data_IF_511319924372
#
_entry.id   IF_511319924372
#
_cell.length_a   1.000
_cell.length_b   1.000
_cell.length_c   1.000
_cell.angle_alpha   90.00
_cell.angle_beta   90.00
_cell.angle_gamma   90.00
#
_symmetry.space_group_name_H-M   'P 1'
#
loop_
_entity.id
_entity.type
_entity.pdbx_description
1 polymer ?
#
# COMPACT_ATOMS: atom_id res chain seq x y z
N UNK A 1 -30.51 -31.43 36.37
CA UNK A 1 -30.63 -30.02 36.68
C UNK A 1 -29.42 -29.39 35.42
N UNK A 2 -29.84 -28.60 35.01
CA UNK A 2 -29.00 -28.18 33.92
C UNK A 2 -29.08 -26.49 34.01
N UNK A 3 -28.15 -25.93 34.60
CA UNK A 3 -27.77 -24.61 34.33
C UNK A 3 -27.24 -24.13 33.15
N UNK A 4 -27.59 -23.62 32.58
CA UNK A 4 -27.95 -22.37 31.12
C UNK A 4 -27.06 -21.02 31.42
N UNK A 5 -25.83 -20.77 31.28
CA UNK A 5 -25.13 -19.63 31.54
C UNK A 5 -25.18 -18.70 30.29
N UNK A 6 -26.17 -17.68 30.87
CA UNK A 6 -26.66 -16.80 29.05
C UNK A 6 -25.45 -15.64 29.54
N UNK A 7 -24.79 -15.51 28.02
CA UNK A 7 -23.66 -14.41 28.03
C UNK A 7 -24.57 -12.94 28.07
N UNK A 8 -24.60 -12.01 28.13
CA UNK A 8 -25.59 -10.63 28.07
C UNK A 8 -24.93 -10.42 26.25
N UNK A 9 -25.53 -10.26 25.47
CA UNK A 9 -25.90 -9.94 24.23
C UNK A 9 -25.35 -8.30 24.41
N UNK A 10 -24.52 -7.59 24.20
CA UNK A 10 -24.23 -6.12 24.16
C UNK A 10 -23.41 -5.60 23.77
N UNK A 11 -22.88 -5.70 22.39
CA UNK A 11 -21.69 -4.98 21.75
C UNK A 11 -21.86 -5.28 20.51
N UNK A 12 -22.56 -4.31 19.76
CA UNK A 12 -23.21 -4.22 18.18
C UNK A 12 -23.74 -2.72 18.39
N UNK A 13 -23.25 -2.03 17.66
CA UNK A 13 -23.21 -0.01 17.20
C UNK A 13 -22.54 0.54 17.63
N UNK A 14 -21.33 0.98 17.01
CA UNK A 14 -20.89 2.26 17.03
C UNK A 14 -20.57 2.56 15.78
N UNK A 15 -21.57 3.07 15.45
CA UNK A 15 -21.91 4.12 14.53
C UNK A 15 -21.57 5.66 15.30
N UNK A 16 -20.62 5.86 15.02
CA UNK A 16 -20.57 7.52 15.30
C UNK A 16 -20.66 8.49 14.10
N UNK A 17 -21.81 9.35 14.46
CA UNK A 17 -22.17 9.99 13.30
C UNK A 17 -20.79 11.06 12.91
N UNK A 18 -20.53 11.35 11.99
CA UNK A 18 -19.44 12.47 11.04
C UNK A 18 -20.69 13.83 11.85
N UNK A 19 -20.07 14.42 12.71
CA UNK A 19 -19.91 15.65 13.10
C UNK A 19 -19.61 16.90 11.90
N UNK A 20 -20.93 17.41 11.75
CA UNK A 20 -20.15 18.56 10.82
C UNK A 20 -20.16 19.77 12.03
N UNK A 21 -19.11 20.33 11.57
CA UNK A 21 -18.94 21.72 12.15
C UNK A 21 -19.43 22.55 11.53
N UNK A 22 -20.21 23.48 12.75
CA UNK A 22 -20.70 24.92 11.91
C UNK A 22 -19.06 25.92 11.91
N UNK A 23 -19.59 26.36 11.01
CA UNK A 23 -18.87 27.50 10.31
C UNK A 23 -19.57 28.57 11.43
N UNK A 24 -18.79 29.56 11.62
CA UNK A 24 -19.06 31.29 12.25
C UNK A 24 -18.88 31.10 14.00
N UNK A 25 -17.65 31.44 14.02
CA UNK A 25 -17.29 32.32 15.63
C UNK A 25 -16.26 33.21 15.21
N UNK A 26 -16.36 34.66 15.94
CA UNK A 26 -15.75 35.83 15.67
C UNK A 26 -14.34 36.12 16.56
N UNK A 27 -13.19 36.77 15.31
CA UNK A 27 -11.77 36.99 16.26
C UNK A 27 -11.96 38.11 17.38
N UNK A 28 -11.81 37.43 18.39
CA UNK A 28 -11.79 38.12 19.83
C UNK A 28 -10.01 37.98 19.71
N UNK A 29 -9.57 39.64 20.21
CA UNK A 29 -8.60 39.67 20.29
C UNK A 29 -7.86 39.02 21.69
N UNK A 30 -7.05 38.19 22.60
CA UNK A 30 -6.76 38.35 23.38
C UNK A 30 -5.06 38.11 23.69
N UNK A 31 -4.39 39.43 23.96
CA UNK A 31 -2.92 39.56 24.53
C UNK A 31 -3.10 39.21 26.17
N UNK A 32 -2.61 38.61 26.54
CA UNK A 32 -2.12 38.04 27.32
C UNK A 32 -1.00 37.16 27.88
N UNK A 33 -0.04 37.96 28.06
CA UNK A 33 1.64 37.28 28.51
C UNK A 33 1.39 37.24 29.68
N UNK A 34 1.77 35.67 30.03
CA UNK A 34 2.08 34.76 30.91
C UNK A 34 2.96 33.97 31.03
N UNK A 35 4.15 34.30 31.66
CA UNK A 35 5.69 33.54 31.80
C UNK A 35 4.96 32.70 32.59
N UNK A 36 5.52 31.33 31.96
CA UNK A 36 5.59 30.08 33.20
C UNK A 36 7.23 29.66 33.05
N UNK A 37 7.13 29.58 34.06
CA UNK A 37 9.06 29.06 34.79
C UNK A 37 9.09 27.66 33.91
N UNK A 38 9.91 27.81 33.01
CA UNK A 38 10.27 26.38 32.15
C UNK A 38 11.49 25.45 33.59
N UNK A 39 10.78 24.42 34.15
CA UNK A 39 10.93 23.27 34.81
C UNK A 39 11.83 22.33 33.45
N UNK A 40 12.82 21.57 33.84
CA UNK A 40 13.28 20.75 32.34
C UNK A 40 12.15 19.67 32.56
N UNK A 41 11.86 19.95 31.19
CA UNK A 41 11.41 18.41 30.99
C UNK A 41 11.47 17.32 30.63
N UNK A 42 10.65 16.16 31.11
CA UNK A 42 11.65 14.84 31.20
C UNK A 42 11.35 14.63 29.90
N UNK A 43 12.65 13.94 29.59
CA UNK A 43 12.91 13.57 28.36
C UNK A 43 11.91 11.96 28.24
N UNK A 44 10.60 12.62 28.02
CA UNK A 44 9.93 11.54 27.50
C UNK A 44 10.26 10.49 26.11
N UNK A 45 10.28 9.32 26.38
CA UNK A 45 11.05 8.68 24.99
C UNK A 45 9.62 9.13 24.39
N UNK A 46 9.63 8.90 22.71
CA UNK A 46 8.84 9.50 21.89
C UNK A 46 7.22 8.63 22.48
N UNK A 47 6.23 9.34 22.04
CA UNK A 47 5.18 8.55 21.85
C UNK A 47 5.03 6.92 21.58
N UNK A 48 5.63 7.06 20.31
CA UNK A 48 5.84 5.75 19.95
C UNK A 48 6.40 4.28 20.55
N UNK A 49 7.43 4.61 21.66
CA UNK A 49 8.22 4.04 22.12
C UNK A 49 6.93 3.34 23.09
N UNK A 50 6.22 3.59 23.84
CA UNK A 50 5.12 3.40 24.75
C UNK A 50 4.55 2.08 23.92
N UNK A 51 4.29 2.35 22.92
CA UNK A 51 3.28 1.41 22.31
C UNK A 51 3.90 0.06 21.45
N UNK A 52 5.63 0.49 21.29
CA UNK A 52 6.58 -0.40 20.76
C UNK A 52 6.61 -1.52 21.86
N UNK A 53 6.93 -0.85 23.19
CA UNK A 53 7.28 -1.76 24.83
C UNK A 53 5.91 -2.83 24.78
N UNK A 54 4.92 -2.27 24.44
CA UNK A 54 3.67 -3.30 24.89
C UNK A 54 3.43 -4.12 23.59
N UNK A 55 3.88 -3.78 22.48
CA UNK A 55 3.73 -4.78 21.32
C UNK A 55 4.81 -5.63 21.30
N UNK A 56 5.72 -5.74 21.78
CA UNK A 56 7.27 -6.58 22.55
C UNK A 56 6.68 -7.47 23.63
N UNK A 57 5.78 -6.89 24.44
CA UNK A 57 5.32 -7.70 25.62
C UNK A 57 4.31 -8.97 25.08
N UNK A 58 3.85 -8.52 24.29
CA UNK A 58 2.26 -8.88 23.99
C UNK A 58 2.79 -10.52 22.90
N UNK A 59 4.38 -10.16 22.56
CA UNK A 59 4.86 -11.17 21.62
C UNK A 59 4.17 -11.34 20.11
N UNK A 60 3.74 -10.04 19.77
CA UNK A 60 3.23 -9.87 18.37
C UNK A 60 4.25 -9.19 17.47
N UNK A 61 5.48 -9.00 17.69
CA UNK A 61 6.67 -9.43 16.77
C UNK A 61 7.09 -10.62 16.63
N UNK A 62 6.87 -11.89 17.33
CA UNK A 62 7.20 -13.25 17.43
C UNK A 62 6.87 -13.30 15.25
N UNK A 63 7.71 -14.30 15.08
CA UNK A 63 7.71 -14.46 13.62
C UNK A 63 6.83 -15.81 13.83
N UNK A 64 5.84 -15.97 12.05
CA UNK A 64 5.29 -16.64 11.94
C UNK A 64 5.44 -18.17 11.05
N UNK A 65 6.43 -18.53 11.14
CA UNK A 65 7.04 -19.64 10.17
C UNK A 65 6.30 -20.64 9.56
N UNK A 66 5.38 -21.74 10.38
CA UNK A 66 4.35 -22.52 9.88
C UNK A 66 2.99 -21.51 8.32
N UNK A 67 2.49 -20.73 8.70
CA UNK A 67 2.14 -19.50 7.94
C UNK A 67 3.12 -19.34 6.70
N UNK A 68 3.94 -19.21 7.04
CA UNK A 68 4.80 -18.61 5.32
C UNK A 68 5.36 -19.31 4.89
N UNK A 69 5.36 -20.45 5.23
CA UNK A 69 6.20 -22.09 4.71
C UNK A 69 4.67 -22.11 4.22
N UNK A 70 3.43 -22.27 4.64
CA UNK A 70 2.58 -22.71 4.29
C UNK A 70 1.90 -21.96 2.53
N UNK A 71 2.46 -20.45 2.67
CA UNK A 71 2.00 -19.92 1.60
C UNK A 71 2.66 -19.50 0.45
N UNK A 72 4.32 -20.24 1.04
CA UNK A 72 5.09 -20.23 -0.06
C UNK A 72 5.23 -21.24 -0.59
N UNK A 73 4.85 -22.60 -0.26
CA UNK A 73 4.43 -23.66 -0.70
C UNK A 73 3.14 -24.06 -1.49
N UNK A 74 2.02 -23.38 -1.56
CA UNK A 74 1.16 -23.37 -1.60
C UNK A 74 1.21 -22.33 -3.15
N UNK A 75 1.86 -21.11 -3.11
CA UNK A 75 2.18 -20.58 -4.13
C UNK A 75 2.98 -21.16 -5.48
N UNK A 76 3.60 -21.55 -4.90
CA UNK A 76 4.57 -22.70 -5.84
C UNK A 76 3.65 -23.78 -6.34
N UNK A 77 2.88 -24.90 -5.72
CA UNK A 77 1.56 -25.65 -5.93
C UNK A 77 0.53 -24.92 -6.58
N UNK A 78 0.03 -23.70 -6.42
CA UNK A 78 -1.04 -23.61 -7.20
C UNK A 78 -0.20 -22.17 -8.86
N UNK A 79 0.57 -22.19 -8.95
CA UNK A 79 1.40 -21.47 -10.23
C UNK A 79 1.58 -22.81 -11.29
N UNK A 80 2.28 -23.99 -10.17
CA UNK A 80 2.73 -25.13 -10.85
C UNK A 80 1.17 -26.26 -11.72
N UNK A 81 -0.23 -26.24 -10.79
CA UNK A 81 -1.50 -26.39 -11.04
C UNK A 81 -1.74 -25.18 -12.28
N UNK A 82 -1.81 -24.04 -12.11
CA UNK A 82 -1.89 -23.02 -13.33
C UNK A 82 -1.37 -23.49 -14.57
N UNK A 83 -0.17 -24.00 -14.65
CA UNK A 83 0.88 -24.38 -15.83
C UNK A 83 -0.05 -25.53 -16.70
N UNK A 84 -0.38 -26.62 -15.30
CA UNK A 84 -1.20 -27.60 -16.19
C UNK A 84 -2.48 -27.65 -16.52
N UNK A 85 -2.83 -26.57 -15.99
CA UNK A 85 -4.12 -26.51 -16.40
C UNK A 85 -4.30 -25.55 -17.56
N UNK A 86 -3.00 -24.65 -17.65
CA UNK A 86 -3.04 -23.51 -19.08
C UNK A 86 -2.54 -24.51 -20.17
N UNK A 87 -1.64 -25.36 -20.06
CA UNK A 87 -1.49 -26.67 -20.86
C UNK A 87 -2.17 -27.35 -21.85
N UNK A 88 -3.33 -27.73 -20.57
CA UNK A 88 -4.30 -28.91 -20.87
C UNK A 88 -5.85 -28.20 -21.36
N UNK A 89 -6.09 -26.65 -21.31
CA UNK A 89 -7.17 -26.07 -21.77
C UNK A 89 -6.68 -25.89 -23.15
N UNK A 90 -5.41 -26.10 -23.55
CA UNK A 90 -4.89 -25.39 -25.17
C UNK A 90 -5.13 -24.69 -25.37
N UNK A 91 -5.24 -24.49 -26.78
CA UNK A 91 -5.77 -23.71 -27.95
C UNK A 91 -7.40 -23.32 -27.57
N UNK A 92 -7.36 -22.08 -26.85
CA UNK A 92 -9.15 -21.98 -26.25
C UNK A 92 -9.14 -20.23 -26.25
N UNK A 93 -10.25 -19.77 -26.03
CA UNK A 93 -10.24 -18.50 -25.80
C UNK A 93 -10.02 -18.26 -24.24
N UNK A 94 -10.70 -19.44 -23.85
CA UNK A 94 -10.98 -19.42 -21.56
C UNK A 94 -9.17 -19.25 -21.46
N UNK A 95 -8.88 -19.79 -22.49
CA UNK A 95 -7.43 -19.00 -21.55
C UNK A 95 -7.20 -17.15 -21.31
N UNK A 96 -8.15 -16.66 -21.89
CA UNK A 96 -8.19 -15.26 -21.14
C UNK A 96 -8.84 -15.25 -19.63
N UNK A 97 -9.33 -16.24 -19.28
CA UNK A 97 -10.09 -16.26 -17.95
C UNK A 97 -9.08 -16.88 -17.00
N UNK A 98 -8.11 -17.93 -17.99
CA UNK A 98 -6.98 -18.54 -17.24
C UNK A 98 -5.47 -17.59 -16.74
N UNK A 99 -5.67 -16.76 -17.90
CA UNK A 99 -4.35 -15.02 -17.83
C UNK A 99 -5.17 -14.28 -16.63
N UNK A 100 -6.85 -14.29 -16.45
CA UNK A 100 -7.25 -13.31 -15.13
C UNK A 100 -6.81 -14.00 -13.87
N UNK A 101 -6.98 -15.08 -13.88
CA UNK A 101 -6.78 -15.68 -13.01
C UNK A 101 -4.87 -15.96 -12.56
N UNK A 102 -3.98 -16.41 -13.77
CA UNK A 102 -2.64 -16.23 -13.31
C UNK A 102 -2.20 -14.65 -12.44
N UNK A 103 -2.81 -13.62 -13.20
CA UNK A 103 -2.75 -12.21 -12.37
C UNK A 103 -2.87 -12.12 -10.75
N UNK A 104 -4.40 -12.95 -10.72
CA UNK A 104 -4.91 -12.85 -9.05
C UNK A 104 -3.61 -13.66 -8.36
N UNK A 105 -2.77 -14.84 -9.06
CA UNK A 105 -2.06 -16.23 -8.38
C UNK A 105 -0.60 -14.98 -8.05
N UNK A 106 -0.49 -14.25 -9.14
CA UNK A 106 0.62 -13.44 -9.25
C UNK A 106 0.41 -11.92 -8.00
N UNK A 107 -0.37 -11.59 -8.12
CA UNK A 107 -0.70 -10.57 -6.94
C UNK A 107 -0.50 -10.91 -5.68
N UNK A 108 -1.59 -12.17 -5.10
CA UNK A 108 -1.67 -13.22 -4.16
C UNK A 108 0.60 -13.18 -3.85
N UNK A 109 0.87 -13.56 -4.74
CA UNK A 109 1.80 -14.14 -4.75
C UNK A 109 3.65 -12.94 -4.30
N UNK A 110 3.16 -12.05 -5.16
CA UNK A 110 3.53 -10.20 -4.91
C UNK A 110 3.41 -9.74 -3.23
N UNK A 111 2.20 -10.05 -2.26
CA UNK A 111 2.29 -9.87 -1.27
C UNK A 111 3.32 -10.76 -0.31
N UNK A 112 3.40 -12.00 -0.74
CA UNK A 112 4.36 -12.87 -0.03
C UNK A 112 5.91 -12.33 -0.34
N UNK A 113 6.27 -11.77 -1.32
CA UNK A 113 7.05 -11.32 -1.66
C UNK A 113 7.85 -9.37 -0.72
N UNK A 114 6.42 -9.11 -0.74
CA UNK A 114 6.61 -7.63 0.01
C UNK A 114 6.72 -8.11 1.50
N UNK A 115 6.15 -9.21 2.23
CA UNK A 115 6.34 -9.46 3.25
C UNK A 115 7.88 -10.36 3.75
N UNK A 116 8.32 -10.85 2.98
CA UNK A 116 9.87 -10.98 2.86
C UNK A 116 10.50 -9.70 2.75
N UNK A 117 10.37 -9.01 1.64
CA UNK A 117 11.02 -7.62 2.07
C UNK A 117 10.73 -7.19 2.65
N UNK A 118 9.96 -7.37 3.83
CA UNK A 118 10.10 -6.20 5.42
C UNK A 118 10.78 -7.17 6.48
N UNK A 119 11.18 -8.08 5.76
CA UNK A 119 11.93 -9.30 7.01
C UNK A 119 10.67 -9.82 7.97
N UNK A 120 9.22 -9.85 7.44
CA UNK A 120 8.23 -10.70 8.38
C UNK A 120 8.32 -11.86 8.62
N UNK A 121 9.07 -12.69 7.70
CA UNK A 121 8.78 -14.19 7.79
C UNK A 121 9.95 -14.64 8.43
N UNK A 122 11.05 -14.46 8.45
CA UNK A 122 12.48 -14.95 9.12
C UNK A 122 13.18 -14.21 9.29
N UNK A 123 14.01 -14.71 11.14
CA UNK A 123 14.81 -14.02 11.79
C UNK A 123 16.60 -13.46 10.72
N UNK A 124 16.49 -14.12 10.29
CA UNK A 124 17.90 -13.96 9.05
C UNK A 124 17.48 -12.95 8.05
N UNK A 125 18.11 -12.08 7.87
CA UNK A 125 17.40 -10.81 6.87
C UNK A 125 18.06 -11.64 5.91
N UNK A 126 19.07 -12.46 5.77
CA UNK A 126 19.78 -13.31 4.04
C UNK A 126 18.40 -13.66 3.83
N UNK A 127 17.97 -14.46 4.31
CA UNK A 127 16.83 -15.27 4.36
C UNK A 127 15.93 -14.85 3.53
N UNK A 128 15.70 -13.74 4.02
CA UNK A 128 13.89 -13.12 3.47
C UNK A 128 14.52 -12.23 2.10
N UNK A 129 15.63 -11.69 2.36
CA UNK A 129 16.36 -10.68 1.09
C UNK A 129 16.17 -11.98 -0.27
N UNK A 130 16.84 -13.27 0.08
CA UNK A 130 16.68 -14.32 -0.72
C UNK A 130 15.20 -14.87 -1.68
N UNK A 131 14.43 -15.03 -0.21
CA UNK A 131 13.03 -15.19 -0.88
C UNK A 131 12.10 -14.17 -1.41
N UNK A 132 12.84 -12.98 -0.81
CA UNK A 132 12.22 -11.91 -1.44
C UNK A 132 12.42 -11.71 -3.07
N UNK A 133 13.84 -12.14 -3.77
CA UNK A 133 14.36 -12.10 -4.87
C UNK A 133 13.89 -12.95 -5.44
N UNK A 134 13.82 -13.91 -4.78
CA UNK A 134 13.01 -15.39 -6.13
C UNK A 134 11.54 -15.18 -5.99
N UNK A 135 10.82 -14.83 -4.97
CA UNK A 135 9.35 -14.76 -5.08
C UNK A 135 9.07 -13.68 -6.40
N UNK A 136 9.78 -12.18 -5.95
CA UNK A 136 9.47 -11.31 -6.65
C UNK A 136 9.93 -11.14 -8.21
N UNK A 137 11.15 -11.75 -8.60
CA UNK A 137 12.07 -11.78 -9.72
C UNK A 137 11.58 -13.28 -10.60
N UNK A 138 11.49 -14.16 -10.20
CA UNK A 138 11.60 -15.52 -10.75
C UNK A 138 9.62 -16.02 -10.10
N UNK A 139 8.69 -15.63 -9.79
CA UNK A 139 7.63 -15.91 -9.29
C UNK A 139 6.71 -14.91 -10.11
N UNK A 140 6.79 -13.85 -10.09
CA UNK A 140 6.04 -12.53 -10.45
C UNK A 140 6.73 -12.28 -11.36
N UNK A 141 7.73 -11.73 -11.01
CA UNK A 141 8.62 -10.99 -12.71
C UNK A 141 9.05 -9.38 -12.27
N UNK A 142 9.02 -8.83 -11.15
CA UNK A 142 9.10 -7.91 -11.35
C UNK A 142 10.49 -7.56 -10.29
N UNK A 143 11.50 -6.94 -10.53
CA UNK A 143 12.65 -6.21 -9.97
C UNK A 143 12.40 -6.39 -8.65
N UNK A 144 13.07 -6.94 -7.70
CA UNK A 144 13.31 -6.89 -6.25
C UNK A 144 13.94 -5.78 -5.94
N UNK A 145 15.31 -5.55 -6.44
CA UNK A 145 16.02 -4.33 -6.15
C UNK A 145 15.31 -3.18 -6.62
N UNK A 146 14.46 -2.62 -7.38
CA UNK A 146 14.31 -1.69 -8.43
C UNK A 146 12.93 -1.36 -7.01
N UNK A 147 11.96 -2.56 -6.49
CA UNK A 147 10.96 -2.40 -5.69
C UNK A 147 11.22 -1.92 -4.58
N UNK A 148 12.01 -2.69 -3.98
CA UNK A 148 12.84 -2.55 -2.59
C UNK A 148 13.54 -0.87 -1.83
N UNK A 149 13.29 -0.23 -3.24
CA UNK A 149 14.36 0.87 -3.45
C UNK A 149 13.39 1.93 -2.65
N UNK A 150 12.23 2.00 -3.93
CA UNK A 150 11.11 2.97 -4.40
C UNK A 150 10.32 2.30 -2.58
N UNK A 151 9.94 1.71 -2.55
CA UNK A 151 9.38 0.77 -1.29
C UNK A 151 9.93 1.30 0.08
N UNK A 152 11.16 1.06 0.34
CA UNK A 152 11.78 1.88 1.43
C UNK A 152 11.65 3.45 1.37
N UNK A 153 11.51 4.28 0.34
CA UNK A 153 11.67 5.72 0.03
C UNK A 153 9.91 5.72 0.47
N UNK A 154 9.13 4.95 0.39
CA UNK A 154 7.81 5.29 0.70
C UNK A 154 7.43 5.47 2.24
N UNK A 155 8.14 4.02 2.88
CA UNK A 155 8.11 3.83 4.16
C UNK A 155 8.31 4.86 5.40
N UNK A 156 9.85 5.56 4.97
CA UNK A 156 10.30 6.47 5.16
C UNK A 156 9.73 7.87 5.03
N UNK A 157 8.95 8.08 4.34
CA UNK A 157 8.39 9.12 4.32
C UNK A 157 6.79 9.31 2.94
N UNK A 158 6.13 8.39 3.68
CA UNK A 158 5.05 8.53 2.97
C UNK A 158 4.30 9.91 2.63
N UNK A 159 3.42 9.85 1.38
CA UNK A 159 2.74 11.15 1.13
C UNK A 159 3.86 12.35 1.52
N UNK A 160 5.16 12.35 1.22
CA UNK A 160 6.21 13.51 1.65
C UNK A 160 6.41 13.92 -0.23
N UNK A 161 5.84 15.17 -0.11
CA UNK A 161 6.40 15.77 -1.63
C UNK A 161 7.61 15.96 -1.57
N UNK A 162 8.61 15.56 -3.00
CA UNK A 162 9.59 15.48 -3.25
C UNK A 162 10.30 14.23 -2.63
N UNK A 163 9.91 13.34 -1.96
CA UNK A 163 10.61 12.25 -1.32
C UNK A 163 10.12 11.35 -1.39
N UNK A 164 8.56 10.70 -1.52
CA UNK A 164 8.06 9.78 -2.11
C UNK A 164 7.83 9.59 -3.14
N UNK A 165 8.11 8.46 -3.32
CA UNK A 165 7.88 8.48 -4.85
C UNK A 165 6.85 7.82 -5.33
N UNK A 166 5.94 7.48 -4.88
CA UNK A 166 4.22 6.83 -4.89
C UNK A 166 3.74 8.42 -5.44
N UNK A 167 3.65 9.59 -5.13
CA UNK A 167 3.11 10.49 -5.32
C UNK A 167 3.90 11.21 -6.33
N UNK A 168 5.31 10.60 -6.66
CA UNK A 168 6.19 11.42 -8.11
C UNK A 168 5.07 11.01 -9.53
N UNK A 169 4.41 10.30 -9.38
CA UNK A 169 3.96 9.62 -10.68
C UNK A 169 3.59 10.64 -12.10
N UNK A 170 4.09 10.01 -13.34
CA UNK A 170 4.00 11.12 -14.35
C UNK A 170 2.76 11.02 -14.83
N UNK A 171 1.57 10.12 -14.78
CA UNK A 171 0.88 10.09 -15.58
C UNK A 171 -0.23 10.56 -14.93
N UNK A 172 -0.48 10.86 -13.42
CA UNK A 172 -1.31 11.73 -12.68
C UNK A 172 -1.22 12.62 -11.85
N UNK A 173 -1.42 14.04 -11.55
CA UNK A 173 -1.01 14.79 -10.87
C UNK A 173 -1.57 14.76 -9.01
N UNK A 174 -0.18 14.58 -8.55
CA UNK A 174 -0.58 14.37 -6.96
C UNK A 174 -0.72 15.61 -6.31
N UNK A 175 -0.16 16.51 -6.84
CA UNK A 175 -0.02 17.87 -6.20
C UNK A 175 -0.72 19.05 -7.07
N UNK A 176 -1.14 20.41 -6.56
CA UNK A 176 -1.82 21.33 -7.24
C UNK A 176 -0.45 21.86 -8.52
N UNK A 177 0.93 22.00 -7.87
CA UNK A 177 2.25 22.47 -8.91
C UNK A 177 1.84 21.47 -9.83
N UNK A 178 2.09 20.10 -9.92
CA UNK A 178 1.71 19.21 -10.94
C UNK A 178 0.67 19.23 -11.87
N UNK A 179 -0.53 19.36 -11.54
CA UNK A 179 -1.46 19.68 -11.91
C UNK A 179 -1.37 21.20 -12.91
N UNK A 180 -0.83 22.24 -12.26
CA UNK A 180 -0.96 23.66 -13.05
C UNK A 180 0.01 23.07 -14.21
N UNK A 181 1.59 22.34 -14.43
CA UNK A 181 2.10 22.70 -15.25
C UNK A 181 1.60 22.05 -16.81
N UNK A 182 0.47 21.84 -17.15
CA UNK A 182 0.06 21.59 -18.38
C UNK A 182 -0.94 23.01 -18.98
N UNK A 183 -0.16 23.08 -20.41
CA UNK A 183 -0.31 24.78 -21.37
C UNK A 183 -1.16 23.68 -22.07
N UNK A 184 -1.56 22.58 -22.43
CA UNK A 184 -2.27 22.48 -23.37
C UNK A 184 -4.39 22.06 -22.46
N UNK A 185 -5.01 22.43 -23.36
CA UNK A 185 -5.99 22.70 -22.86
C UNK A 185 -6.91 21.45 -22.37
N UNK A 186 -6.70 20.52 -23.74
CA UNK A 186 -6.56 19.27 -23.76
C UNK A 186 -6.25 18.42 -22.19
N UNK A 187 -4.92 18.53 -21.93
CA UNK A 187 -4.19 17.95 -21.00
C UNK A 187 -4.92 18.03 -19.64
N UNK A 188 -5.48 19.97 -19.30
CA UNK A 188 -5.63 20.72 -18.26
C UNK A 188 -7.05 19.66 -18.29
N UNK A 189 -8.01 19.58 -19.30
CA UNK A 189 -9.07 18.72 -18.82
C UNK A 189 -8.90 17.71 -18.47
N UNK A 190 -8.06 16.95 -19.57
CA UNK A 190 -7.57 15.39 -18.72
C UNK A 190 -7.25 15.27 -17.27
N UNK A 191 -6.40 16.51 -16.67
CA UNK A 191 -5.95 16.47 -15.03
C UNK A 191 -7.22 16.89 -14.45
N UNK A 192 -8.65 17.56 -15.19
CA UNK A 192 -9.67 18.06 -14.03
C UNK A 192 -10.33 16.81 -13.96
N UNK A 193 -9.77 15.53 -15.13
CA UNK A 193 -11.27 14.69 -14.61
C UNK A 193 -10.10 13.17 -14.36
N UNK A 194 -9.14 13.28 -13.80
CA UNK A 194 -7.99 12.36 -13.63
C UNK A 194 -8.74 11.63 -12.72
N UNK A 195 -9.28 11.32 -11.67
CA UNK A 195 -9.97 10.85 -10.60
C UNK A 195 -10.46 9.40 -11.22
N UNK A 196 -11.58 10.23 -12.28
CA UNK A 196 -12.09 8.49 -13.10
C UNK A 196 -11.17 8.08 -14.30
N UNK A 197 -9.78 8.70 -14.73
CA UNK A 197 -9.16 7.77 -15.73
C UNK A 197 -8.27 7.09 -14.56
N UNK A 198 -7.76 6.92 -13.23
CA UNK A 198 -7.82 6.54 -12.31
C UNK A 198 -7.52 5.11 -12.40
N UNK A 199 -8.98 4.59 -13.01
CA UNK A 199 -9.17 3.10 -13.04
C UNK A 199 -8.78 2.72 -14.13
N UNK A 200 -8.85 3.34 -15.45
CA UNK A 200 -8.14 2.05 -16.53
C UNK A 200 -6.96 2.58 -16.66
N UNK A 201 -6.01 3.86 -16.20
CA UNK A 201 -4.90 3.35 -15.94
C UNK A 201 -3.95 2.81 -15.24
N UNK A 202 -4.54 2.01 -14.29
CA UNK A 202 -4.42 0.75 -13.55
C UNK A 202 -3.88 -0.46 -14.09
N UNK A 203 -4.87 -0.36 -15.38
CA UNK A 203 -4.58 -1.50 -16.23
C UNK A 203 -3.60 -1.49 -16.95
N UNK A 204 -2.46 -0.15 -16.84
CA UNK A 204 -1.01 -0.19 -17.19
C UNK A 204 -0.35 -0.36 -16.31
N UNK A 205 -0.45 -0.19 -15.12
CA UNK A 205 0.57 -0.39 -13.86
C UNK A 205 1.11 -1.82 -13.88
N UNK A 206 0.93 -2.87 -14.65
CA UNK A 206 1.48 -4.22 -14.45
C UNK A 206 2.26 -4.28 -15.57
N UNK A 207 2.24 -3.51 -16.70
CA UNK A 207 3.00 -3.42 -17.90
C UNK A 207 3.93 -1.95 -17.47
N UNK A 208 4.32 -1.32 -16.63
CA UNK A 208 4.38 0.11 -16.00
C UNK A 208 5.59 -0.78 -14.91
N UNK A 209 5.05 -1.35 -14.03
CA UNK A 209 6.07 -2.25 -13.42
C UNK A 209 7.15 -2.99 -13.71
N UNK A 210 6.94 -3.74 -14.21
CA UNK A 210 8.09 -4.34 -15.26
C UNK A 210 8.76 -3.56 -16.21
N UNK A 211 8.87 -2.90 -16.95
CA UNK A 211 9.05 -1.84 -17.41
C UNK A 211 10.27 -0.87 -17.10
N UNK A 212 9.11 -0.35 -15.55
CA UNK A 212 10.23 0.22 -14.55
C UNK A 212 11.48 -0.85 -13.52
N UNK A 213 11.19 -2.11 -13.70
CA UNK A 213 11.93 -2.97 -13.40
C UNK A 213 13.02 -3.30 -13.85
N UNK A 214 13.14 -3.64 -15.56
CA UNK A 214 13.71 -3.97 -16.28
C UNK A 214 14.82 -3.06 -16.61
N UNK A 215 14.29 -1.34 -16.57
CA UNK A 215 14.95 -0.11 -16.62
C UNK A 215 16.13 -0.21 -15.77
N UNK A 216 15.59 -0.37 -14.35
CA UNK A 216 16.60 -0.50 -13.53
C UNK A 216 17.81 -1.17 -13.20
N UNK A 217 17.78 -2.76 -13.78
CA UNK A 217 18.43 -3.76 -13.68
C UNK A 217 19.40 -3.54 -15.24
N UNK A 218 18.43 -3.03 -16.00
CA UNK A 218 19.56 -2.77 -17.01
C UNK A 218 20.35 -1.36 -17.13
N UNK A 219 19.93 -0.74 -16.38
CA UNK A 219 20.65 0.59 -16.10
C UNK A 219 22.31 0.81 -15.65
N UNK A 220 22.86 1.38 -15.47
CA UNK A 220 23.92 1.61 -14.58
C UNK A 220 24.49 1.86 -13.24
N UNK A 221 22.83 2.41 -12.97
CA UNK A 221 22.41 2.22 -11.36
C UNK A 221 22.74 1.21 -10.17
N UNK A 222 23.65 1.19 -8.96
CA UNK A 222 23.66 0.25 -8.55
C UNK A 222 22.27 -0.89 -8.04
N UNK A 223 22.83 -2.28 -8.38
CA UNK A 223 21.78 -2.99 -8.32
C UNK A 223 22.50 -4.03 -7.60
N UNK A 224 22.20 -4.90 -6.53
CA UNK A 224 22.93 -5.95 -5.42
C UNK A 224 23.73 -7.22 -5.78
N UNK A 225 22.42 -7.45 -6.59
CA UNK A 225 22.24 -8.97 -7.11
C UNK A 225 21.73 -9.41 -8.81
N UNK A 226 22.24 -8.06 -9.35
CA UNK A 226 22.24 -7.95 -10.57
C UNK A 226 21.78 -9.00 -11.75
N UNK A 227 22.57 -9.83 -11.57
CA UNK A 227 23.06 -11.06 -12.68
C UNK A 227 22.05 -11.83 -12.32
N UNK A 228 21.41 -12.22 -10.96
CA UNK A 228 20.69 -13.00 -10.35
C UNK A 228 18.83 -12.51 -10.70
N UNK A 229 19.16 -11.10 -10.83
CA UNK A 229 17.87 -10.28 -10.72
C UNK A 229 17.51 -10.37 -12.39
N UNK A 230 18.47 -10.44 -13.43
CA UNK A 230 18.82 -10.70 -14.43
C UNK A 230 17.97 -11.86 -15.21
N UNK A 231 18.64 -13.16 -14.83
CA UNK A 231 18.26 -14.39 -14.85
C UNK A 231 17.37 -14.73 -14.36
N UNK A 232 16.66 -14.49 -13.10
CA UNK A 232 15.50 -15.03 -12.58
C UNK A 232 13.86 -14.28 -13.71
N UNK A 233 14.53 -12.94 -13.94
CA UNK A 233 13.23 -12.06 -14.85
C UNK A 233 13.53 -12.61 -16.23
N UNK A 234 14.70 -12.85 -16.43
CA UNK A 234 14.80 -13.55 -18.35
C UNK A 234 13.65 -14.80 -18.01
N UNK A 235 14.31 -15.81 -16.96
CA UNK A 235 13.59 -16.82 -17.11
C UNK A 235 12.10 -16.95 -16.58
N UNK A 236 11.56 -15.96 -15.91
CA UNK A 236 9.84 -15.81 -15.49
C UNK A 236 9.35 -15.01 -16.83
N UNK A 237 9.54 -13.98 -17.41
CA UNK A 237 9.51 -13.37 -18.32
C UNK A 237 9.76 -14.18 -19.93
N UNK A 238 10.14 -14.47 -19.88
CA UNK A 238 10.87 -15.55 -21.12
C UNK A 238 10.34 -16.38 -21.72
N UNK A 239 10.31 -17.35 -20.22
CA UNK A 239 9.74 -18.52 -19.59
C UNK A 239 7.64 -18.86 -19.79
N UNK A 240 7.48 -17.70 -19.92
CA UNK A 240 5.98 -17.33 -19.68
C UNK A 240 5.63 -17.31 -20.76
N UNK A 241 6.35 -16.38 -21.69
CA UNK A 241 6.17 -16.03 -23.33
C UNK A 241 6.22 -17.01 -24.17
N UNK A 242 7.51 -18.13 -23.50
CA UNK A 242 7.66 -19.66 -24.46
C UNK A 242 6.16 -20.32 -24.68
N UNK A 243 6.10 -20.34 -23.06
CA UNK A 243 4.98 -21.17 -22.63
C UNK A 243 3.36 -21.01 -23.47
N UNK A 244 3.34 -19.33 -23.48
CA UNK A 244 2.22 -19.03 -24.16
C UNK A 244 2.11 -18.98 -25.39
N UNK A 245 3.46 -18.55 -26.67
CA UNK A 245 3.42 -19.06 -27.44
C UNK A 245 3.30 -20.54 -27.86
N UNK A 246 3.71 -21.52 -27.08
CA UNK A 246 3.77 -22.56 -27.37
C UNK A 246 2.72 -23.67 -27.86
N UNK A 247 1.63 -22.80 -26.90
CA UNK A 247 0.49 -23.62 -26.27
C UNK A 247 -0.42 -22.57 -27.36
N UNK A 248 -0.80 -21.55 -28.01
CA UNK A 248 -1.89 -20.64 -28.44
C UNK A 248 -0.91 -19.78 -29.54
N UNK A 249 -1.82 -19.75 -30.61
CA UNK A 249 -1.44 -19.19 -31.86
C UNK A 249 -0.83 -17.34 -31.73
N UNK A 250 -0.55 -16.63 -32.47
CA UNK A 250 0.08 -15.61 -32.15
C UNK A 250 -0.83 -14.51 -31.65
N UNK A 251 -2.00 -14.61 -32.11
CA UNK A 251 -3.26 -13.12 -31.51
C UNK A 251 -3.59 -13.37 -30.45
N UNK A 252 -4.02 -14.58 -29.99
CA UNK A 252 -4.31 -15.59 -28.58
C UNK A 252 -3.44 -15.50 -27.42
N UNK A 253 -2.02 -15.19 -27.98
CA UNK A 253 -1.01 -15.28 -27.03
C UNK A 253 -1.05 -14.19 -26.40
N UNK A 254 -0.82 -13.12 -27.91
CA UNK A 254 -0.41 -11.70 -27.45
C UNK A 254 -2.04 -11.04 -26.41
N UNK A 255 -3.43 -11.41 -26.86
CA UNK A 255 -4.36 -10.98 -26.05
C UNK A 255 -4.13 -11.90 -24.26
N UNK A 256 -3.69 -12.79 -24.42
CA UNK A 256 -3.61 -13.29 -22.85
C UNK A 256 -2.55 -13.07 -22.03
N UNK A 257 -1.66 -12.10 -22.68
CA UNK A 257 -0.60 -11.89 -22.24
C UNK A 257 -1.14 -10.64 -21.59
N UNK A 258 -1.75 -9.48 -22.71
CA UNK A 258 -2.56 -8.34 -22.29
C UNK A 258 -3.48 -8.13 -21.43
N UNK A 259 -3.83 -9.51 -21.47
CA UNK A 259 -4.85 -9.10 -20.07
C UNK A 259 -4.19 -9.79 -19.08
N UNK A 260 -3.41 -10.84 -19.07
CA UNK A 260 -2.42 -10.95 -17.57
C UNK A 260 -2.13 -10.09 -16.80
N UNK A 261 -1.58 -8.95 -18.08
CA UNK A 261 -0.59 -7.43 -17.06
C UNK A 261 -1.47 -6.92 -16.68
N UNK A 262 -3.25 -6.05 -17.26
CA UNK A 262 -3.79 -5.46 -17.15
C UNK A 262 -4.41 -5.82 -16.01
N UNK A 263 -5.22 -7.16 -15.62
CA UNK A 263 -5.63 -7.75 -14.69
C UNK A 263 -4.92 -7.69 -13.41
N UNK A 264 -3.52 -7.94 -13.17
CA UNK A 264 -2.59 -7.96 -12.53
C UNK A 264 -1.63 -6.58 -11.90
N UNK A 265 -2.06 -5.89 -13.23
CA UNK A 265 -1.61 -4.06 -12.97
C UNK A 265 -3.14 -3.29 -11.77
N UNK A 266 -4.22 -3.51 -12.44
CA UNK A 266 -5.57 -3.46 -11.53
C UNK A 266 -5.92 -3.60 -10.45
N UNK A 267 -5.19 -5.34 -10.01
CA UNK A 267 -5.26 -5.45 -8.56
C UNK A 267 -4.56 -5.15 -7.84
N UNK A 268 -2.64 -4.91 -8.53
CA UNK A 268 -1.83 -4.19 -7.79
C UNK A 268 -2.53 -2.95 -7.30
N UNK A 269 -2.66 -2.14 -8.25
CA UNK A 269 -2.77 -0.89 -8.21
C UNK A 269 -4.19 -0.92 -7.09
N UNK A 270 -5.25 -1.04 -7.24
CA UNK A 270 -6.15 -1.68 -6.60
C UNK A 270 -6.14 -1.77 -5.29
N UNK A 271 -5.13 -2.54 -4.46
CA UNK A 271 -4.95 -2.85 -3.32
C UNK A 271 -3.96 -1.82 -2.46
N UNK A 272 -3.40 -0.89 -2.99
CA UNK A 272 -2.50 0.12 -2.81
C UNK A 272 -2.48 1.22 -2.49
N UNK A 273 -3.54 1.67 -3.44
CA UNK A 273 -3.81 2.91 -3.76
C UNK A 273 -4.67 3.92 -2.81
N UNK A 274 -6.09 2.91 -2.39
CA UNK A 274 -6.85 3.14 -1.13
C UNK A 274 -6.27 3.83 0.13
N UNK A 275 -4.93 3.19 0.47
CA UNK A 275 -4.21 3.15 1.67
C UNK A 275 -4.18 4.50 1.84
N UNK A 276 -3.45 5.74 1.04
CA UNK A 276 -2.13 6.84 0.62
C UNK A 276 -2.96 8.01 0.25
N UNK A 277 -3.84 7.41 -1.12
CA UNK A 277 -4.02 8.34 -1.81
C UNK A 277 -5.39 9.12 -1.66
N UNK A 278 -5.68 10.34 -1.13
CA UNK A 278 -6.52 11.32 -0.47
C UNK A 278 -6.30 10.98 0.73
N UNK A 279 -5.14 10.96 1.45
CA UNK A 279 -4.71 10.97 2.84
C UNK A 279 -3.89 12.46 2.71
N UNK A 280 -3.60 13.16 3.33
CA UNK A 280 -2.55 14.34 3.74
C UNK A 280 -1.28 14.51 3.21
N UNK A 281 -1.25 15.50 2.42
CA UNK A 281 0.51 15.16 1.52
C UNK A 281 1.43 16.29 2.72
N UNK A 282 2.24 16.06 2.57
CA UNK A 282 3.08 16.52 3.91
C UNK A 282 4.09 17.40 3.38
N UNK A 283 4.08 19.05 3.16
CA UNK A 283 5.23 19.54 3.30
C UNK A 283 6.56 18.93 3.09
N UNK A 284 7.63 19.30 1.96
CA UNK A 284 9.28 19.12 2.70
C UNK A 284 9.26 19.81 3.51
N UNK A 285 9.08 20.91 4.26
CA UNK A 285 9.54 21.68 5.25
C UNK A 285 9.27 20.81 6.74
N UNK A 286 7.69 20.33 6.54
CA UNK A 286 7.04 19.82 7.73
C UNK A 286 7.87 18.73 8.07
N UNK A 287 8.22 18.68 9.83
CA UNK A 287 8.51 17.83 10.28
C UNK A 287 7.73 17.37 11.46
N UNK A 288 7.28 16.05 11.33
CA UNK A 288 6.44 15.24 12.10
C UNK A 288 7.31 14.31 12.88
N UNK A 289 6.64 13.68 13.71
CA UNK A 289 7.48 12.66 14.64
C UNK A 289 7.02 11.72 13.61
N UNK A 290 7.71 10.47 14.30
CA UNK A 290 7.60 9.23 13.29
C UNK A 290 6.00 8.52 13.41
N UNK A 291 4.97 8.71 14.73
CA UNK A 291 3.90 7.77 15.18
C UNK A 291 2.84 9.09 14.66
N UNK A 292 2.93 10.20 14.41
CA UNK A 292 2.36 11.44 13.35
C UNK A 292 2.25 11.30 12.00
N UNK A 293 3.66 10.78 11.84
CA UNK A 293 3.84 10.40 10.14
C UNK A 293 3.22 9.46 9.37
N UNK A 294 3.41 8.24 10.57
CA UNK A 294 2.95 6.97 9.63
C UNK A 294 1.49 6.80 9.74
N UNK A 295 1.05 7.40 10.98
CA UNK A 295 -0.48 7.34 10.83
C UNK A 295 -1.53 8.51 10.03
N UNK A 296 -1.09 9.15 10.14
CA UNK A 296 -1.77 10.23 9.40
C UNK A 296 -1.65 10.57 7.72
N UNK A 297 -1.12 9.65 7.55
CA UNK A 297 -0.75 9.47 5.86
C UNK A 297 -1.01 8.16 5.37
N UNK A 298 -1.54 7.43 6.20
CA UNK A 298 -2.35 6.09 5.64
C UNK A 298 -3.76 6.03 6.06
N UNK A 299 -4.20 5.26 5.85
CA UNK A 299 -6.06 4.30 6.19
C UNK A 299 -5.77 3.38 6.32
N UNK A 300 -6.68 2.71 7.33
CA UNK A 300 -6.84 1.28 7.10
C UNK A 300 -8.08 1.06 6.22
N UNK A 301 -8.25 0.30 5.61
CA UNK A 301 -9.95 -0.09 5.12
C UNK A 301 -9.95 -1.72 5.98
N UNK A 302 -11.82 -1.42 6.24
CA UNK A 302 -12.03 -2.21 6.99
C UNK A 302 -13.06 -3.50 6.32
N UNK A 303 -12.95 -4.31 6.46
CA UNK A 303 -13.91 -5.45 5.99
C UNK A 303 -13.37 -7.08 6.29
N UNK A 304 -12.96 -7.19 7.55
CA UNK A 304 -12.57 -8.38 8.26
C UNK A 304 -11.41 -9.61 7.26
N UNK A 305 -11.74 -10.56 7.38
CA UNK A 305 -11.28 -11.40 7.29
C UNK A 305 -10.44 -11.51 5.28
N UNK A 306 -11.80 -11.36 4.43
CA UNK A 306 -11.71 -11.08 3.28
C UNK A 306 -10.87 -10.36 2.48
N UNK A 307 -11.00 -8.94 3.72
CA UNK A 307 -10.18 -7.83 3.22
C UNK A 307 -9.24 -7.66 2.94
N UNK A 308 -8.55 -8.53 4.14
CA UNK A 308 -6.95 -9.23 4.63
C UNK A 308 -6.42 -10.26 3.49
N UNK A 309 -7.07 -10.83 3.33
CA UNK A 309 -6.99 -11.68 2.15
C UNK A 309 -6.62 -11.39 0.72
N UNK A 310 -7.65 -10.35 0.13
CA UNK A 310 -8.34 -9.81 -0.97
C UNK A 310 -6.56 -8.42 -1.40
N UNK A 311 -6.81 -8.07 0.14
CA UNK A 311 -5.49 -6.61 0.36
C UNK A 311 -3.85 -7.39 0.80
N UNK A 312 -3.57 -8.51 0.77
CA UNK A 312 -2.59 -9.28 1.10
C UNK A 312 -2.31 -8.84 2.67
N UNK A 313 -3.37 -8.74 3.69
CA UNK A 313 -3.15 -8.31 4.89
C UNK A 313 -2.82 -6.68 4.76
N UNK A 314 -2.61 -5.44 3.16
CA UNK A 314 -2.44 -4.31 3.70
C UNK A 314 -3.58 -3.14 4.23
N UNK A 315 -4.91 -3.98 4.26
CA UNK A 315 -6.17 -3.44 4.60
C UNK A 315 -5.72 -2.87 5.75
N UNK A 316 -4.57 -2.69 6.23
CA UNK A 316 -4.10 -2.55 8.05
C UNK A 316 -2.77 -1.94 7.80
N UNK A 317 -2.68 -0.72 7.02
CA UNK A 317 -1.98 -0.40 6.37
C UNK A 317 -1.27 0.71 7.50
N UNK A 318 -1.74 1.23 8.31
CA UNK A 318 -1.39 2.22 9.46
C UNK A 318 -0.40 1.04 10.57
N UNK A 319 -0.85 -0.04 10.74
CA UNK A 319 -0.23 -0.92 11.61
C UNK A 319 1.48 -1.57 10.79
N UNK A 320 0.62 -2.05 9.40
CA UNK A 320 1.88 -1.96 8.82
C UNK A 320 3.02 -0.84 8.66
N UNK A 321 2.46 0.02 8.58
CA UNK A 321 3.89 1.03 8.49
C UNK A 321 4.40 1.70 9.73
N UNK A 322 3.65 1.38 10.90
CA UNK A 322 4.28 1.40 12.26
C UNK A 322 5.28 0.42 12.47
N UNK A 323 4.82 -0.65 11.76
CA UNK A 323 5.49 -2.58 12.19
C UNK A 323 5.60 -2.93 11.45
N UNK A 324 6.52 -2.47 10.35
CA UNK A 324 6.60 -2.98 8.70
C UNK A 324 6.82 -4.49 9.28
N UNK A 325 8.23 -4.74 10.07
CA UNK A 325 8.32 -6.45 10.40
C UNK A 325 7.48 -7.04 11.20
N UNK A 326 6.34 -7.17 11.21
CA UNK A 326 5.29 -7.90 12.15
C UNK A 326 5.07 -8.98 11.09
N UNK A 327 5.13 -9.90 11.59
CA UNK A 327 4.24 -10.79 10.76
C UNK A 327 2.76 -10.72 10.52
N UNK A 328 2.16 -11.15 9.14
CA UNK A 328 1.15 -10.26 8.67
C UNK A 328 0.05 -10.77 9.58
N UNK A 329 -0.23 -11.98 10.16
CA UNK A 329 -1.10 -12.27 11.03
C UNK A 329 -1.16 -11.60 12.37
N UNK A 330 -0.37 -10.85 12.93
CA UNK A 330 -0.22 -9.86 13.62
C UNK A 330 -1.08 -9.00 13.59
N UNK A 331 -1.33 -8.12 12.15
CA UNK A 331 -1.32 -7.00 12.17
C UNK A 331 -3.07 -6.87 12.19
N UNK A 332 -4.05 -7.28 12.53
CA UNK A 332 -5.34 -7.59 12.90
C UNK A 332 -5.11 -7.58 14.62
N UNK A 333 -4.60 -8.29 14.99
CA UNK A 333 -4.54 -8.16 16.21
C UNK A 333 -3.84 -6.74 17.36
N UNK A 334 -2.84 -6.35 16.49
CA UNK A 334 -2.37 -5.07 16.90
C UNK A 334 -3.34 -4.04 16.77
N UNK A 335 -4.50 -3.99 15.74
CA UNK A 335 -4.97 -2.53 15.09
C UNK A 335 -5.68 -2.12 16.49
N UNK A 336 -6.61 -3.23 16.99
CA UNK A 336 -7.27 -2.14 18.71
C UNK A 336 -6.19 -1.88 19.61
N UNK A 337 -5.21 -2.19 19.59
CA UNK A 337 -4.08 -1.53 20.46
C UNK A 337 -3.95 -0.23 19.66
N UNK A 338 -3.16 -0.01 18.33
CA UNK A 338 -2.42 1.04 17.79
C UNK A 338 -3.84 2.19 17.73
N UNK A 339 -5.04 1.82 17.44
CA UNK A 339 -6.32 2.90 17.54
C UNK A 339 -6.40 3.19 18.95
N UNK A 340 -6.53 2.61 20.12
CA UNK A 340 -6.10 3.24 21.51
C UNK A 340 -5.47 4.02 21.83
N UNK A 341 -4.11 3.88 21.51
CA UNK A 341 -2.98 4.56 21.55
C UNK A 341 -3.02 5.85 20.70
N UNK A 342 -3.23 5.45 19.60
CA UNK A 342 -3.34 7.02 18.97
C UNK A 342 -4.48 7.71 19.34
N UNK A 343 -5.91 7.80 19.82
CA UNK A 343 -6.85 8.53 20.55
C UNK A 343 -6.47 8.73 22.03
N UNK A 344 -5.01 8.15 23.02
CA UNK A 344 -4.62 8.55 23.90
C UNK A 344 -3.52 9.85 23.45
N UNK A 345 -2.87 9.63 22.44
CA UNK A 345 -1.79 10.51 21.95
C UNK A 345 -2.68 11.74 20.89
N UNK A 346 -4.34 11.96 20.79
CA UNK A 346 -4.82 12.96 19.95
C UNK A 346 -4.54 12.61 18.36
N UNK A 347 -4.07 11.91 18.33
CA UNK A 347 -3.35 11.49 17.20
C UNK A 347 -4.90 10.38 16.10
N UNK A 348 -5.58 11.26 14.95
CA UNK A 348 -6.56 10.83 14.23
C UNK A 348 -6.04 9.12 13.23
N UNK A 349 -6.76 8.55 13.77
CA UNK A 349 -6.90 6.84 13.39
C UNK A 349 -7.73 7.00 12.02
N UNK A 350 -7.37 6.74 10.98
CA UNK A 350 -8.36 6.64 9.69
C UNK A 350 -8.68 5.39 9.06
N UNK A 351 -9.82 4.55 9.71
CA UNK A 351 -10.50 3.61 9.14
C UNK A 351 -11.46 3.79 8.40
N UNK A 352 -11.68 3.03 6.83
CA UNK A 352 -13.06 3.24 6.36
C UNK A 352 -13.34 2.45 5.42
N UNK A 353 -14.38 2.01 4.42
CA UNK A 353 -14.79 1.17 4.11
C UNK A 353 -14.22 1.38 2.53
N UNK A 354 -13.98 0.00 1.89
CA UNK A 354 -13.29 0.43 0.46
C UNK A 354 -13.96 1.39 -0.43
N UNK A 355 -14.77 1.38 -0.51
CA UNK A 355 -15.97 1.97 -1.09
C UNK A 355 -16.09 3.70 -1.17
N UNK A 356 -15.83 3.69 0.14
CA UNK A 356 -15.34 4.87 0.74
C UNK A 356 -14.14 5.87 0.61
N UNK A 357 -12.97 4.67 0.81
CA UNK A 357 -11.89 5.24 0.41
C UNK A 357 -11.74 5.55 -1.19
N UNK A 358 -12.08 4.89 -1.91
CA UNK A 358 -11.93 5.17 -3.62
C UNK A 358 -12.91 6.40 -3.80
N UNK A 359 -13.80 6.50 -3.56
CA UNK A 359 -14.77 7.89 -3.62
C UNK A 359 -13.53 8.99 -3.22
N UNK A 360 -13.02 8.75 -1.87
CA UNK A 360 -12.20 9.61 -1.86
C UNK A 360 -10.72 9.73 -2.65
N UNK A 361 -10.62 8.98 -2.91
CA UNK A 361 -9.40 8.86 -4.29
C UNK A 361 -9.93 9.68 -5.23
N UNK A 362 -11.05 9.28 -5.87
CA UNK A 362 -11.56 10.52 -6.78
C UNK A 362 -11.84 11.43 -6.83
N UNK A 363 -12.64 11.85 -5.77
CA UNK A 363 -12.53 13.50 -4.96
C UNK A 363 -11.60 13.78 -5.03
N UNK A 364 -10.25 13.37 -4.27
CA UNK A 364 -9.08 13.96 -4.59
C UNK A 364 -8.63 14.36 -5.38
N UNK A 365 -8.47 12.94 -6.51
CA UNK A 365 -7.41 13.40 -7.36
C UNK A 365 -8.12 14.96 -8.66
N UNK A 366 -9.45 14.62 -8.59
CA UNK A 366 -10.20 16.13 -9.24
C UNK A 366 -10.00 16.93 -8.92
N UNK A 367 -10.38 17.25 -7.55
CA UNK A 367 -9.71 18.37 -6.71
C UNK A 367 -8.26 19.34 -7.07
N UNK A 368 -7.42 18.20 -7.20
CA UNK A 368 -5.94 18.70 -6.83
C UNK A 368 -6.29 19.09 -8.83
N UNK A 369 -6.97 18.96 -9.81
CA UNK A 369 -6.98 18.73 -10.92
C UNK A 369 -7.72 20.36 -11.19
N UNK A 370 -8.47 20.55 -10.62
CA UNK A 370 -9.22 21.57 -11.07
C UNK A 370 -9.22 22.73 -10.51
N UNK A 371 -8.93 23.01 -9.40
CA UNK A 371 -8.67 24.52 -8.41
C UNK A 371 -7.14 24.72 -7.97
N UNK A 372 -6.15 23.60 -7.58
CA UNK A 372 -4.62 24.20 -7.76
C UNK A 372 -4.94 24.25 -6.11
N UNK A 373 -5.55 24.17 -5.59
CA UNK A 373 -6.28 24.04 -3.94
C UNK A 373 -5.70 23.14 -3.64
N UNK A 374 -4.39 23.53 -2.21
CA UNK A 374 -4.20 22.50 -1.57
C UNK A 374 -5.40 21.80 -0.57
N UNK A 375 -5.44 20.55 -1.20
CA UNK A 375 -6.98 19.73 -0.81
C UNK A 375 -6.96 19.34 0.86
N UNK A 376 -5.78 19.77 1.43
CA UNK A 376 -5.46 19.03 2.82
C UNK A 376 -4.65 19.86 3.79
N UNK A 377 -5.79 20.75 3.81
CA UNK A 377 -6.01 21.23 5.23
C UNK A 377 -5.84 20.22 6.55
N UNK A 378 -5.14 19.45 6.79
CA UNK A 378 -5.33 18.92 8.08
C UNK A 378 -5.26 19.76 9.45
N UNK A 379 -6.30 18.86 9.82
CA UNK A 379 -6.20 20.21 11.10
C UNK A 379 -4.85 20.44 11.91
N UNK A 380 -4.20 19.37 12.02
CA UNK A 380 -2.78 19.31 12.77
C UNK A 380 -2.13 19.62 11.93
N UNK A 381 -1.96 19.79 10.58
CA UNK A 381 -0.85 20.68 9.66
C UNK A 381 -1.23 21.68 9.59
N UNK A 382 -2.40 22.62 9.25
CA UNK A 382 -3.08 23.65 9.73
C UNK A 382 -2.37 24.38 11.15
N UNK A 383 -2.61 23.64 11.93
CA UNK A 383 -2.26 24.15 13.79
C UNK A 383 -0.74 24.19 13.85
N UNK A 384 -0.10 23.32 12.98
CA UNK A 384 1.42 23.54 12.85
C UNK A 384 2.08 24.99 11.65
N UNK A 385 1.16 25.24 11.08
CA UNK A 385 1.49 26.13 9.94
C UNK A 385 1.08 27.58 10.52
N UNK A 386 0.46 27.82 11.86
CA UNK A 386 0.38 29.28 12.44
C UNK A 386 0.99 29.41 13.57
N UNK A 387 2.03 28.38 13.84
CA UNK A 387 3.23 29.01 14.75
C UNK A 387 4.57 29.13 13.64
#
# INVERSE_FOLDING_TARGET
>A
MSARLALPLSVLAYTSPVAAYPADQPTGNLTTTSSIPGGPRPRTGSSFTALTRQVHELGLMRRRYSYYWAKLIGAVLVLAAWVAGFVWIGDSWWQLASAGLLAVIMTQTAFLGHDAAHRQMFKSGRWNDWISLIVANLLVGISYGWWQIKHTRHHANPNKDGADPDIALSAIAMTPERATRHRSPLMRWLVAHQGWYFFPLLLLEGLSLHIDGIRRVASRQKVERRWVELTFLTVRLGGLAALVFWVLPPEKAIAVLAVQLAVFGFYMGFSFAPNHIGMPLVSPKLKLDFLRRQVLMSRNIAGGPLMSIFMGGLNYQIEHHLFPSMARPHLRKIQPLVAAHCAAEGVPYTQTSLWAAYWSVIGYLNTVGLKGKDPFLCPLVAQRRAI
#
